data_IF_371980071530
#
_entry.id   IF_371980071530
#
_cell.length_a   1.000
_cell.length_b   1.000
_cell.length_c   1.000
_cell.angle_alpha   90.00
_cell.angle_beta   90.00
_cell.angle_gamma   90.00
#
_symmetry.space_group_name_H-M   'P 1'
#
loop_
_entity.id
_entity.type
_entity.pdbx_description
1 polymer ?
#
# COMPACT_ATOMS: atom_id res chain seq x y z
N UNK A 1 -3.79 11.37 -7.91
CA UNK A 1 -2.98 12.44 -8.38
C UNK A 1 -2.42 13.29 -6.90
N UNK A 2 -3.57 13.95 -6.04
CA UNK A 2 -3.31 14.81 -5.79
C UNK A 2 -2.70 14.29 -4.07
N UNK A 3 -3.35 12.99 -3.93
CA UNK A 3 -2.89 12.33 -2.27
C UNK A 3 -1.31 12.02 -2.54
N UNK A 4 -0.73 11.97 -3.91
CA UNK A 4 0.78 11.33 -4.43
C UNK A 4 1.28 12.56 -4.02
N UNK A 5 1.01 13.84 -4.48
CA UNK A 5 1.43 15.30 -4.84
C UNK A 5 1.90 15.26 -3.07
N UNK A 6 0.63 14.84 -2.30
CA UNK A 6 1.01 15.73 -0.85
C UNK A 6 2.14 14.45 -0.40
N UNK A 7 2.06 13.00 -0.40
CA UNK A 7 3.08 11.93 -0.20
C UNK A 7 4.52 12.24 0.00
N UNK A 8 4.81 12.71 -1.31
CA UNK A 8 5.70 13.08 -2.00
C UNK A 8 6.55 14.41 -1.76
N UNK A 9 5.69 15.56 -1.39
CA UNK A 9 6.22 16.87 -0.54
C UNK A 9 6.35 16.41 0.43
N UNK A 10 5.58 15.53 1.25
CA UNK A 10 5.91 15.43 2.96
C UNK A 10 7.46 14.57 3.32
N UNK A 11 7.01 13.52 2.12
CA UNK A 11 8.26 12.24 2.49
C UNK A 11 10.39 13.25 2.87
N UNK A 12 10.38 14.30 2.14
CA UNK A 12 11.72 14.46 2.67
C UNK A 12 11.96 14.84 4.08
N UNK A 13 11.19 16.29 4.49
CA UNK A 13 10.76 16.36 5.58
C UNK A 13 10.32 15.50 6.97
N UNK A 14 9.67 14.37 6.58
CA UNK A 14 9.18 13.26 7.44
C UNK A 14 10.46 12.48 7.89
N UNK A 15 11.04 11.83 6.79
CA UNK A 15 12.38 11.50 7.00
C UNK A 15 14.00 11.92 7.38
N UNK A 16 14.02 13.26 7.08
CA UNK A 16 14.98 13.72 7.57
C UNK A 16 14.68 14.29 9.30
N UNK A 17 13.31 14.07 9.53
CA UNK A 17 12.68 14.10 11.05
C UNK A 17 12.82 13.18 11.86
N UNK A 18 12.59 11.81 11.40
CA UNK A 18 12.57 10.47 11.83
C UNK A 18 14.27 10.54 11.48
N UNK A 19 15.01 10.90 10.95
CA UNK A 19 16.34 9.94 11.14
C UNK A 19 17.49 11.25 12.23
N UNK A 20 16.60 12.14 12.37
CA UNK A 20 17.26 13.24 13.64
C UNK A 20 16.65 12.75 14.68
N UNK A 21 15.54 12.51 14.84
CA UNK A 21 14.61 12.10 16.56
C UNK A 21 14.76 10.54 16.94
N UNK A 22 14.32 10.21 15.85
CA UNK A 22 13.96 8.39 16.17
C UNK A 22 15.36 7.34 16.11
N UNK A 23 16.10 7.71 16.94
CA UNK A 23 17.69 6.66 16.92
C UNK A 23 17.17 5.47 17.99
N UNK A 24 16.34 4.87 18.66
CA UNK A 24 16.07 3.27 19.01
C UNK A 24 15.22 2.98 18.11
N UNK A 25 15.17 1.71 18.39
CA UNK A 25 14.66 0.69 17.67
C UNK A 25 12.96 0.85 18.40
N UNK A 26 13.23 0.86 19.61
CA UNK A 26 12.12 1.07 20.58
C UNK A 26 11.11 1.83 19.97
N UNK A 27 11.91 3.20 20.15
CA UNK A 27 11.34 4.76 19.21
C UNK A 27 10.64 4.66 18.34
N UNK A 28 11.03 3.82 17.25
CA UNK A 28 10.15 3.66 16.03
C UNK A 28 9.34 2.53 16.25
N UNK A 29 9.41 0.87 16.67
CA UNK A 29 8.52 0.97 17.34
C UNK A 29 7.01 1.35 17.71
N UNK A 30 7.15 2.37 18.90
CA UNK A 30 6.58 3.40 19.61
C UNK A 30 5.63 4.30 18.26
N UNK A 31 6.03 5.06 17.36
CA UNK A 31 6.32 5.18 16.51
C UNK A 31 5.34 5.23 15.56
N UNK A 32 5.17 3.50 14.98
CA UNK A 32 4.73 2.93 14.30
C UNK A 32 3.56 2.11 15.05
N UNK A 33 3.35 2.01 16.37
CA UNK A 33 1.99 1.80 16.56
C UNK A 33 1.19 3.20 17.41
N UNK A 34 1.89 4.18 17.87
CA UNK A 34 1.57 5.42 17.55
C UNK A 34 0.45 5.92 16.18
N UNK A 35 1.58 5.75 14.99
CA UNK A 35 0.85 6.12 13.75
C UNK A 35 -0.28 5.22 13.32
N UNK A 36 -0.31 3.68 13.06
CA UNK A 36 -1.25 2.96 13.11
C UNK A 36 -2.61 3.16 14.13
N UNK A 37 -2.33 3.14 15.28
CA UNK A 37 -3.55 3.50 16.24
C UNK A 37 -3.98 5.03 16.64
N UNK A 38 -3.41 6.43 15.67
CA UNK A 38 -4.08 7.26 15.57
C UNK A 38 -4.53 7.59 14.07
N UNK A 39 -4.01 6.41 12.94
CA UNK A 39 -4.77 6.31 12.36
C UNK A 39 -6.16 5.65 11.92
N UNK A 40 -6.23 4.41 12.98
CA UNK A 40 -7.52 4.13 13.57
C UNK A 40 -8.71 5.05 13.93
N UNK A 41 -7.77 5.82 15.28
CA UNK A 41 -8.53 6.84 15.77
C UNK A 41 -9.43 7.92 15.23
N UNK A 42 -8.06 8.48 13.84
CA UNK A 42 -8.81 9.87 12.71
C UNK A 42 -9.80 8.60 12.10
N UNK A 43 -9.59 7.49 11.67
CA UNK A 43 -10.68 6.91 10.67
C UNK A 43 -11.89 6.66 11.33
N UNK A 44 -12.02 6.46 12.29
CA UNK A 44 -13.36 6.89 13.62
C UNK A 44 -13.71 7.96 13.68
N UNK A 45 -12.88 8.80 13.78
CA UNK A 45 -13.43 10.07 14.17
C UNK A 45 -14.64 11.03 12.84
N UNK A 46 -13.65 10.46 11.87
CA UNK A 46 -14.12 10.80 10.29
C UNK A 46 -15.64 10.23 10.18
N UNK A 47 -15.60 8.96 10.01
CA UNK A 47 -16.81 7.89 9.58
C UNK A 47 -17.46 8.39 10.71
N UNK A 48 -17.48 8.24 11.97
CA UNK A 48 -18.55 9.12 13.18
C UNK A 48 -19.12 10.32 12.68
N UNK A 49 -18.59 11.50 12.17
CA UNK A 49 -18.60 12.39 12.04
C UNK A 49 -19.54 12.26 10.46
N UNK A 50 -19.49 11.67 9.58
CA UNK A 50 -20.04 11.81 8.80
C UNK A 50 -21.52 10.80 8.62
N UNK A 51 -21.63 10.01 9.93
CA UNK A 51 -22.29 8.95 9.53
C UNK A 51 -23.32 9.54 10.44
N UNK A 52 -22.98 10.04 11.88
CA UNK A 52 -24.01 10.33 12.86
C UNK A 52 -24.43 12.34 13.36
N UNK A 53 -23.30 13.02 12.85
CA UNK A 53 -23.16 14.07 12.63
C UNK A 53 -24.05 15.18 11.49
N UNK A 54 -22.85 14.68 10.67
CA UNK A 54 -23.44 15.74 9.09
C UNK A 54 -24.10 14.16 8.49
N UNK A 55 -24.24 13.23 8.64
CA UNK A 55 -25.08 12.09 7.41
C UNK A 55 -24.79 12.50 6.20
N UNK A 56 -23.92 12.58 5.87
CA UNK A 56 -23.08 11.98 4.35
C UNK A 56 -23.69 11.14 3.92
N UNK A 57 -24.13 11.03 2.34
CA UNK A 57 -24.25 9.65 1.60
C UNK A 57 -23.19 9.08 1.62
N UNK A 58 -23.53 7.50 1.00
CA UNK A 58 -22.56 6.76 0.57
C UNK A 58 -21.54 6.79 -0.36
N UNK A 59 -21.99 7.57 -1.32
CA UNK A 59 -21.10 7.80 -2.12
C UNK A 59 -19.79 9.28 -2.22
N UNK A 60 -20.70 9.83 -0.86
CA UNK A 60 -19.44 11.19 -0.79
C UNK A 60 -19.00 10.45 0.87
N UNK A 61 -19.07 9.85 1.16
CA UNK A 61 -18.17 9.21 2.27
C UNK A 61 -16.96 8.01 1.56
N UNK A 62 -17.89 6.90 0.48
CA UNK A 62 -16.45 6.81 -0.19
C UNK A 62 -15.22 7.58 -0.70
N UNK A 63 -15.65 8.77 -1.50
CA UNK A 63 -15.01 9.56 -1.77
C UNK A 63 -13.72 9.99 -0.88
N UNK A 64 -14.63 10.46 0.43
CA UNK A 64 -13.50 10.70 1.39
C UNK A 64 -12.66 9.82 2.46
N UNK A 65 -13.09 8.69 2.51
CA UNK A 65 -12.91 7.81 3.16
C UNK A 65 -11.43 7.09 1.68
N UNK A 66 -11.40 7.01 0.61
CA UNK A 66 -10.65 6.18 -0.02
C UNK A 66 -9.71 7.49 -0.82
N UNK A 67 -9.74 8.85 -1.40
CA UNK A 67 -9.26 9.55 -2.02
C UNK A 67 -8.56 10.71 -0.38
N UNK A 68 -9.03 10.55 0.10
CA UNK A 68 -8.38 12.04 1.52
C UNK A 68 -7.40 11.71 1.58
N UNK A 69 -5.93 12.35 1.27
CA UNK A 69 -4.60 12.08 2.00
C UNK A 69 -4.33 12.22 3.51
N UNK A 70 -5.10 12.92 4.11
CA UNK A 70 -4.72 12.88 5.51
C UNK A 70 -5.31 11.39 6.01
N UNK A 71 -6.22 11.04 5.86
CA UNK A 71 -7.00 9.39 5.75
C UNK A 71 -5.82 8.69 5.92
N UNK A 72 -5.10 8.66 4.59
CA UNK A 72 -3.88 7.58 4.34
C UNK A 72 -2.50 8.16 4.77
N UNK A 73 -2.30 9.38 5.50
CA UNK A 73 -1.16 9.65 5.90
C UNK A 73 -0.53 8.72 6.87
N UNK A 74 -1.06 7.99 7.76
CA UNK A 74 -1.37 6.84 8.52
C UNK A 74 -0.20 5.84 8.25
N UNK A 75 -0.70 5.39 6.98
CA UNK A 75 -0.20 4.22 6.76
C UNK A 75 0.79 5.04 5.62
N UNK A 76 1.04 5.59 5.11
CA UNK A 76 2.43 6.35 4.64
C UNK A 76 3.69 6.63 5.69
N UNK A 77 3.19 7.33 7.14
CA UNK A 77 3.91 7.41 7.70
C UNK A 77 4.34 6.09 8.75
N UNK A 78 3.44 4.73 8.51
CA UNK A 78 4.08 3.64 9.39
C UNK A 78 5.27 3.11 7.69
N UNK A 79 4.61 2.72 6.79
CA UNK A 79 5.85 2.44 5.67
C UNK A 79 6.69 3.33 5.54
N UNK A 80 7.39 4.55 5.95
CA UNK A 80 7.91 5.19 6.17
C UNK A 80 8.93 5.08 7.20
N UNK A 81 8.70 4.66 7.86
CA UNK A 81 9.25 4.04 9.31
C UNK A 81 9.69 2.67 9.33
N UNK A 82 9.07 1.86 8.78
CA UNK A 82 9.86 0.63 8.05
C UNK A 82 10.69 0.22 6.87
N UNK A 83 10.37 1.48 6.48
CA UNK A 83 11.81 1.70 5.31
C UNK A 83 12.82 2.05 6.28
N UNK A 84 12.81 3.50 6.84
CA UNK A 84 13.59 3.66 7.88
C UNK A 84 14.57 2.61 8.76
N UNK A 85 13.71 1.65 9.20
CA UNK A 85 13.82 0.65 10.13
C UNK A 85 14.96 -0.13 9.55
N UNK A 86 14.51 -0.67 8.27
CA UNK A 86 15.37 -1.65 7.37
C UNK A 86 16.55 -1.09 6.78
N UNK A 87 16.46 0.54 6.00
CA UNK A 87 18.13 1.05 5.89
C UNK A 87 18.68 1.22 6.82
N UNK A 88 18.47 1.04 8.01
CA UNK A 88 19.53 1.11 9.42
C UNK A 88 19.68 -0.55 9.81
N UNK A 89 18.85 -1.54 9.62
CA UNK A 89 19.70 -2.66 9.54
C UNK A 89 20.38 -2.86 8.93
N UNK A 90 20.53 -2.39 7.43
CA UNK A 90 21.83 -2.46 6.48
C UNK A 90 22.95 -1.94 6.96
N UNK A 91 23.17 -0.60 7.56
CA UNK A 91 24.23 -0.10 8.13
C UNK A 91 24.73 -0.77 9.28
N UNK A 92 24.15 -1.79 9.80
CA UNK A 92 24.96 -2.66 10.74
C UNK A 92 25.80 -3.74 10.29
N UNK A 93 27.46 -3.25 11.08
CA UNK A 93 28.48 -4.35 10.26
C UNK A 93 28.26 -5.93 10.52
N UNK A 94 27.61 -6.03 12.00
CA UNK A 94 27.37 -7.77 11.85
C UNK A 94 25.82 -8.13 11.79
N UNK A 95 24.90 -7.07 11.13
CA UNK A 95 23.65 -7.50 11.31
C UNK A 95 22.70 -8.59 10.42
N UNK A 96 23.18 -8.63 8.81
CA UNK A 96 23.07 -8.96 8.13
C UNK A 96 23.44 -10.57 7.17
N UNK A 97 24.97 -10.46 7.22
CA UNK A 97 26.04 -11.58 6.65
C UNK A 97 26.01 -12.78 7.48
N UNK A 98 25.67 -12.55 8.77
CA UNK A 98 25.55 -14.14 9.80
C UNK A 98 24.67 -14.26 9.90
N UNK A 99 23.64 -13.43 9.85
CA UNK A 99 21.65 -13.78 9.89
C UNK A 99 21.00 -14.88 8.77
N UNK A 100 21.94 -14.60 7.35
CA UNK A 100 21.16 -15.05 6.24
C UNK A 100 20.83 -16.72 6.07
N UNK A 101 21.56 -17.05 6.95
CA UNK A 101 20.88 -18.86 6.43
C UNK A 101 20.03 -19.29 7.33
N UNK A 102 20.32 -18.90 8.64
CA UNK A 102 19.30 -19.37 9.71
C UNK A 102 17.82 -18.63 9.78
N UNK A 103 18.02 -17.70 9.16
CA UNK A 103 16.43 -16.88 9.10
C UNK A 103 15.58 -16.86 7.61
N UNK A 104 16.08 -17.34 6.89
CA UNK A 104 15.32 -17.77 5.89
C UNK A 104 13.96 -18.66 6.18
N UNK A 105 13.91 -19.34 6.67
CA UNK A 105 12.87 -20.20 7.46
C UNK A 105 12.08 -19.30 8.08
N UNK A 106 12.59 -18.47 9.12
CA UNK A 106 12.22 -17.42 9.98
C UNK A 106 11.25 -16.19 8.89
N UNK A 107 12.11 -15.86 7.96
CA UNK A 107 11.03 -14.41 6.78
C UNK A 107 10.19 -15.95 5.77
N UNK A 108 10.40 -16.92 5.96
CA UNK A 108 8.97 -17.43 5.14
C UNK A 108 7.84 -17.96 6.22
N UNK A 109 8.29 -17.99 7.47
CA UNK A 109 7.03 -18.22 8.37
C UNK A 109 6.21 -17.02 8.32
N UNK A 110 7.00 -15.80 8.15
CA UNK A 110 7.05 -14.02 8.47
C UNK A 110 5.68 -13.62 7.62
N UNK A 111 6.29 -14.36 6.07
CA UNK A 111 5.25 -14.57 5.08
C UNK A 111 3.98 -14.94 5.18
N UNK A 112 4.38 -16.36 5.47
CA UNK A 112 3.09 -17.21 5.17
C UNK A 112 2.10 -16.19 6.43
N UNK A 113 2.48 -16.03 7.60
CA UNK A 113 1.37 -15.50 8.36
C UNK A 113 1.09 -14.11 8.41
N UNK A 114 1.50 -13.53 7.46
CA UNK A 114 1.20 -12.49 6.89
C UNK A 114 0.13 -12.16 5.99
N UNK A 115 0.49 -13.37 4.67
CA UNK A 115 -0.85 -13.59 4.07
C UNK A 115 -1.83 -13.91 4.09
N UNK A 116 -1.67 -14.67 5.33
CA UNK A 116 -2.71 -15.64 6.06
C UNK A 116 -3.93 -14.23 6.82
N UNK A 117 -3.00 -13.76 7.42
CA UNK A 117 -3.67 -12.41 8.49
C UNK A 117 -4.16 -11.31 7.27
N UNK A 118 -3.44 -11.58 5.97
CA UNK A 118 -4.30 -10.61 5.07
C UNK A 118 -5.75 -10.97 4.61
N UNK A 119 -5.21 -12.72 4.43
CA UNK A 119 -6.18 -13.28 3.74
C UNK A 119 -7.77 -12.97 4.81
N UNK A 120 -7.46 -13.53 6.07
CA UNK A 120 -8.13 -13.67 6.94
C UNK A 120 -8.98 -12.47 7.26
N UNK A 121 -8.58 -11.70 7.58
CA UNK A 121 -8.94 -10.17 8.04
C UNK A 121 -9.95 -9.78 6.05
N UNK A 122 -9.34 -9.96 4.71
CA UNK A 122 -10.46 -10.18 3.87
C UNK A 122 -11.80 -10.96 3.84
N UNK A 123 -11.34 -12.15 4.17
CA UNK A 123 -12.42 -12.82 4.19
C UNK A 123 -13.82 -12.77 5.68
N UNK A 124 -13.30 -12.19 6.83
CA UNK A 124 -13.72 -11.69 7.82
C UNK A 124 -15.05 -10.91 7.36
N UNK A 125 -16.24 -11.37 8.06
CA UNK A 125 -17.49 -10.55 7.46
C UNK A 125 -17.02 -9.44 8.55
N UNK A 126 -17.99 -8.10 8.24
CA UNK A 126 -17.84 -7.00 9.28
C UNK A 126 -18.62 -6.93 10.25
N UNK A 127 -18.76 -6.41 11.03
CA UNK A 127 -20.39 -6.72 12.19
C UNK A 127 -21.32 -5.99 11.37
N UNK A 128 -22.18 -6.46 11.82
CA UNK A 128 -23.97 -5.96 11.27
C UNK A 128 -24.84 -6.50 12.48
N UNK A 129 -24.35 -6.21 14.09
CA UNK A 129 -24.77 -6.00 14.87
C UNK A 129 -25.54 -4.61 15.23
N UNK A 130 -26.68 -4.43 16.53
CA UNK A 130 -27.14 -3.11 16.71
C UNK A 130 -26.46 -2.30 17.21
N UNK A 131 -24.78 -2.46 18.10
CA UNK A 131 -24.26 -1.62 18.82
C UNK A 131 -23.42 -0.83 17.73
N UNK A 132 -23.83 0.62 17.60
CA UNK A 132 -23.01 1.51 16.72
C UNK A 132 -21.64 1.60 17.13
N UNK A 133 -21.22 1.69 18.67
CA UNK A 133 -19.82 1.50 18.97
C UNK A 133 -18.96 0.36 18.68
N UNK A 134 -19.55 -0.68 18.55
CA UNK A 134 -18.75 -2.16 18.39
C UNK A 134 -18.70 -1.85 16.28
N UNK A 135 -19.67 -1.14 15.63
CA UNK A 135 -19.30 -1.18 14.42
C UNK A 135 -18.81 -0.13 13.77
N UNK A 136 -18.74 1.02 14.73
CA UNK A 136 -17.59 2.02 14.47
C UNK A 136 -16.19 1.32 14.91
N UNK A 137 -15.88 0.81 15.56
CA UNK A 137 -14.67 0.48 15.93
C UNK A 137 -14.51 -0.63 14.82
N UNK A 138 -15.12 -1.41 14.44
CA UNK A 138 -14.76 -2.81 13.26
C UNK A 138 -14.73 -1.77 12.09
N UNK A 139 -14.91 -1.30 11.35
CA UNK A 139 -14.80 0.05 10.52
C UNK A 139 -14.10 0.51 10.60
N UNK A 140 -13.70 1.04 11.81
CA UNK A 140 -12.12 2.07 11.94
C UNK A 140 -11.20 1.07 11.77
N UNK A 141 -10.73 -0.11 13.03
CA UNK A 141 -9.90 -0.83 13.07
C UNK A 141 -9.79 -1.70 11.49
N UNK A 142 -10.55 -1.87 10.61
CA UNK A 142 -10.59 -2.60 9.01
C UNK A 142 -9.29 -1.34 8.52
N UNK A 143 -8.98 -0.06 8.24
CA UNK A 143 -8.35 0.60 7.44
C UNK A 143 -6.92 0.35 8.30
N UNK A 144 -6.83 -0.15 9.60
CA UNK A 144 -5.17 0.15 10.23
C UNK A 144 -4.82 -1.64 9.94
N UNK A 145 -5.71 -2.61 10.00
CA UNK A 145 -5.52 -3.92 10.30
C UNK A 145 -4.35 -4.20 9.26
N UNK A 146 -4.80 -3.91 8.06
CA UNK A 146 -4.06 -4.24 6.74
C UNK A 146 -2.28 -3.67 7.26
N UNK A 147 -2.20 -2.66 7.62
CA UNK A 147 -0.45 -2.06 7.88
C UNK A 147 -0.01 -2.84 8.51
N UNK A 148 -0.19 -3.27 9.80
CA UNK A 148 0.96 -4.28 10.39
C UNK A 148 0.96 -5.50 9.55
N UNK A 149 0.47 -6.73 8.68
CA UNK A 149 1.37 -7.79 7.91
C UNK A 149 1.52 -7.22 6.78
N UNK A 150 1.26 -6.43 5.91
CA UNK A 150 1.69 -5.43 5.19
C UNK A 150 3.42 -5.27 5.01
N UNK A 151 3.11 -4.28 6.39
CA UNK A 151 4.72 -3.99 6.73
C UNK A 151 5.45 -5.36 6.79
N UNK A 152 5.44 -5.74 7.77
CA UNK A 152 5.70 -7.38 8.05
C UNK A 152 6.21 -8.23 7.00
N UNK A 153 5.47 -8.20 6.03
CA UNK A 153 5.62 -8.92 4.64
C UNK A 153 6.36 -8.22 3.51
N UNK A 154 6.47 -6.84 3.51
CA UNK A 154 7.57 -5.62 3.19
C UNK A 154 8.85 -6.13 3.57
N UNK A 155 8.88 -5.76 4.80
CA UNK A 155 10.09 -6.18 5.27
C UNK A 155 10.71 -7.37 4.95
N UNK A 156 10.13 -8.42 5.37
CA UNK A 156 10.51 -10.31 5.43
C UNK A 156 11.38 -9.97 3.83
N UNK A 157 10.08 -10.02 2.53
CA UNK A 157 10.56 -10.15 1.30
C UNK A 157 12.41 -8.87 0.66
N UNK A 158 12.15 -7.47 1.51
CA UNK A 158 13.26 -6.78 1.22
C UNK A 158 14.81 -7.39 1.89
N UNK A 159 14.17 -8.02 2.83
CA UNK A 159 15.50 -8.29 3.56
C UNK A 159 16.04 -9.77 3.23
N UNK A 160 15.12 -9.99 1.74
CA UNK A 160 16.48 -11.31 1.40
C UNK A 160 15.72 -12.45 0.87
N UNK A 161 15.84 -13.14 0.17
CA UNK A 161 15.11 -14.61 -0.29
C UNK A 161 14.58 -15.66 0.53
N UNK A 162 12.97 -15.54 -0.09
CA UNK A 162 11.41 -16.15 0.43
C UNK A 162 11.39 -17.01 -0.47
N UNK A 163 9.80 -17.69 0.11
CA UNK A 163 8.82 -18.34 -0.86
C UNK A 163 8.70 -17.64 -2.10
N UNK A 164 8.36 -16.42 -1.41
CA UNK A 164 7.95 -15.55 -2.71
C UNK A 164 8.81 -15.11 -3.79
N UNK A 165 10.00 -15.33 -3.47
CA UNK A 165 11.34 -14.87 -4.41
C UNK A 165 11.60 -15.20 -5.85
N UNK A 166 10.87 -17.00 -5.77
CA UNK A 166 10.88 -17.42 -6.88
C UNK A 166 9.56 -17.00 -7.94
N UNK A 167 8.89 -16.54 -7.47
CA UNK A 167 7.79 -15.67 -8.28
C UNK A 167 7.74 -14.28 -8.58
N UNK A 168 8.05 -13.51 -7.25
CA UNK A 168 8.38 -12.36 -7.23
C UNK A 168 9.28 -11.87 -8.10
N UNK A 169 10.54 -12.37 -8.46
CA UNK A 169 12.08 -11.82 -9.16
C UNK A 169 11.64 -12.06 -10.59
N UNK A 170 10.61 -12.74 -11.24
CA UNK A 170 10.35 -13.20 -12.61
C UNK A 170 10.05 -12.05 -13.33
N UNK A 171 10.63 -11.63 -14.62
CA UNK A 171 11.02 -10.75 -15.62
C UNK A 171 9.25 -10.17 -15.79
N UNK A 172 8.57 -10.80 -15.88
CA UNK A 172 7.01 -9.85 -16.12
C UNK A 172 6.61 -9.50 -14.78
N UNK A 173 7.03 -10.10 -13.59
CA UNK A 173 6.25 -9.73 -12.47
C UNK A 173 7.13 -7.83 -12.53
N UNK A 174 8.41 -7.88 -12.13
CA UNK A 174 9.19 -6.96 -11.97
C UNK A 174 8.59 -5.91 -13.42
N UNK A 175 8.33 -6.30 -14.44
CA UNK A 175 7.80 -5.51 -15.56
C UNK A 175 6.57 -4.87 -14.96
N UNK A 176 5.67 -5.71 -14.45
CA UNK A 176 4.40 -5.32 -13.84
C UNK A 176 4.09 -4.15 -12.60
N UNK A 177 5.48 -4.40 -11.84
CA UNK A 177 5.91 -3.71 -10.99
C UNK A 177 6.38 -2.21 -11.54
N UNK A 178 7.19 -2.35 -12.46
CA UNK A 178 7.80 -1.18 -12.78
C UNK A 178 6.70 -0.24 -13.76
N UNK A 179 5.64 -1.08 -14.18
CA UNK A 179 4.14 -0.23 -15.20
C UNK A 179 3.05 -0.41 -14.27
N UNK A 180 3.00 -0.38 -12.44
CA UNK A 180 2.11 0.18 -11.94
C UNK A 180 1.57 1.05 -11.91
N UNK A 181 2.47 1.85 -11.75
CA UNK A 181 2.11 3.52 -11.94
C UNK A 181 1.13 3.78 -13.36
N UNK A 182 1.55 3.44 -14.50
CA UNK A 182 0.95 3.20 -15.62
C UNK A 182 -0.46 2.60 -15.66
N UNK A 183 -0.56 1.60 -15.14
CA UNK A 183 -1.43 0.69 -15.14
C UNK A 183 -2.38 1.32 -14.02
N UNK A 184 -2.17 2.02 -13.07
CA UNK A 184 -2.85 2.92 -12.00
C UNK A 184 -3.81 4.22 -12.66
N UNK A 185 -3.22 4.45 -13.75
CA UNK A 185 -3.67 6.00 -14.45
C UNK A 185 -4.60 5.03 -15.45
N UNK A 186 -4.43 3.79 -16.42
CA UNK A 186 -4.94 3.82 -17.15
C UNK A 186 -5.90 2.64 -16.92
N UNK A 187 -6.40 1.80 -15.79
CA UNK A 187 -7.35 1.27 -15.35
C UNK A 187 -8.35 1.71 -15.20
N UNK A 188 -8.75 3.64 -14.96
CA UNK A 188 -9.94 4.27 -14.60
C UNK A 188 -10.44 4.26 -15.74
N UNK A 189 -9.56 4.43 -16.88
CA UNK A 189 -10.30 4.36 -17.73
C UNK A 189 -10.95 3.59 -18.31
N UNK A 190 -10.58 2.33 -18.14
CA UNK A 190 -10.84 0.79 -18.71
C UNK A 190 -12.43 0.53 -17.74
N UNK A 191 -12.40 0.85 -16.48
CA UNK A 191 -13.44 0.95 -15.55
C UNK A 191 -14.86 1.65 -16.14
N UNK A 192 -13.96 2.69 -16.51
CA UNK A 192 -15.26 3.82 -16.60
C UNK A 192 -15.81 3.43 -18.03
N UNK A 193 -15.17 3.15 -19.08
CA UNK A 193 -15.77 2.84 -20.70
C UNK A 193 -16.85 1.24 -20.13
N UNK A 194 -16.39 0.36 -19.41
CA UNK A 194 -16.89 -1.11 -19.02
C UNK A 194 -18.29 -0.40 -17.98
N UNK A 195 -18.81 0.96 -17.02
CA UNK A 195 -19.70 1.35 -16.25
C UNK A 195 -20.33 1.59 -17.21
N UNK A 196 -19.98 2.64 -18.50
CA UNK A 196 -21.16 3.75 -19.22
C UNK A 196 -21.76 2.74 -20.07
N UNK A 197 -21.63 1.50 -20.32
CA UNK A 197 -22.48 0.56 -20.85
C UNK A 197 -22.49 0.16 -22.19
N UNK A 198 -21.34 0.77 -22.81
CA UNK A 198 -21.39 0.38 -24.59
C UNK A 198 -21.34 -0.65 -25.11
N UNK A 199 -21.28 -1.47 -24.22
CA UNK A 199 -21.22 -3.04 -24.97
C UNK A 199 -23.47 -3.45 -24.57
N UNK A 200 -23.85 -2.69 -23.81
CA UNK A 200 -25.04 -3.32 -23.41
C UNK A 200 -25.52 -4.39 -22.02
N UNK A 201 -25.82 -4.48 -21.48
CA UNK A 201 -25.95 -5.39 -20.35
C UNK A 201 -25.12 -5.48 -19.43
N UNK A 202 -24.94 -6.50 -18.63
CA UNK A 202 -23.83 -6.92 -17.91
C UNK A 202 -22.79 -7.51 -18.62
N UNK A 203 -21.47 -7.24 -18.42
CA UNK A 203 -20.27 -7.21 -19.09
C UNK A 203 -19.91 -8.76 -18.90
N UNK A 204 -19.52 -9.51 -19.78
CA UNK A 204 -19.50 -11.15 -19.89
C UNK A 204 -18.24 -11.18 -19.26
N UNK A 205 -17.84 -11.69 -18.67
CA UNK A 205 -16.08 -12.72 -18.10
C UNK A 205 -15.46 -12.46 -19.55
N UNK A 206 -15.90 -12.77 -20.55
CA UNK A 206 -14.88 -12.33 -21.24
C UNK A 206 -14.61 -11.21 -21.74
N UNK A 207 -15.54 -10.38 -22.16
CA UNK A 207 -15.54 -8.82 -22.08
C UNK A 207 -14.41 -8.11 -20.76
N UNK A 208 -15.05 -8.61 -19.19
CA UNK A 208 -13.76 -8.36 -18.29
C UNK A 208 -12.30 -9.00 -18.72
N UNK A 209 -12.02 -9.96 -19.45
CA UNK A 209 -10.62 -10.47 -19.29
C UNK A 209 -9.93 -9.70 -20.85
N UNK A 210 -10.78 -10.02 -21.60
CA UNK A 210 -10.31 -8.41 -22.79
C UNK A 210 -9.80 -7.18 -22.25
N UNK A 211 -10.84 -6.87 -21.32
CA UNK A 211 -10.48 -5.31 -20.54
C UNK A 211 -9.51 -5.54 -20.18
N UNK A 212 -8.76 -6.56 -18.72
CA UNK A 212 -7.86 -6.43 -17.30
C UNK A 212 -6.74 -6.83 -18.60
N UNK A 213 -6.56 -7.93 -19.84
CA UNK A 213 -5.10 -7.79 -20.01
C UNK A 213 -5.06 -6.83 -21.21
N UNK A 214 -5.43 -6.37 -21.39
CA UNK A 214 -5.85 -5.24 -22.47
C UNK A 214 -5.45 -3.36 -21.69
N UNK A 215 -5.82 -3.74 -20.32
CA UNK A 215 -5.13 -2.46 -19.77
C UNK A 215 -3.92 -2.81 -19.04
N UNK A 216 -3.45 -4.40 -18.86
CA UNK A 216 -2.52 -4.63 -18.41
C UNK A 216 -1.18 -4.46 -19.29
N UNK A 217 -1.83 -5.17 -20.62
CA UNK A 217 -0.84 -4.56 -22.25
C UNK A 217 -0.75 -3.00 -21.86
N UNK A 218 -1.88 -2.49 -22.20
CA UNK A 218 -1.53 -1.05 -22.61
C UNK A 218 -0.42 -0.41 -21.33
N UNK A 219 -0.75 -0.31 -19.68
CA UNK A 219 -0.18 -0.07 -18.96
C UNK A 219 1.12 -0.21 -19.17
N UNK A 220 1.97 -1.72 -19.69
CA UNK A 220 3.41 -2.20 -20.05
C UNK A 220 3.49 -1.74 -21.29
N UNK A 221 3.00 -1.29 -22.34
CA UNK A 221 3.40 -0.56 -23.42
C UNK A 221 3.53 1.08 -23.28
N UNK A 222 2.93 1.81 -22.63
CA UNK A 222 3.01 3.34 -22.07
C UNK A 222 3.83 3.46 -21.40
N UNK A 223 4.41 2.57 -20.19
CA UNK A 223 5.60 2.63 -19.39
C UNK A 223 6.69 2.45 -20.60
N UNK A 224 7.16 1.33 -21.22
CA UNK A 224 8.03 1.44 -22.48
C UNK A 224 8.57 2.36 -23.15
N UNK A 225 7.65 2.94 -23.42
CA UNK A 225 7.77 3.82 -24.27
C UNK A 225 7.71 5.43 -23.91
N UNK A 226 6.76 5.60 -22.80
CA UNK A 226 6.74 6.90 -22.41
C UNK A 226 7.24 7.13 -21.26
N UNK A 227 6.96 6.00 -20.48
CA UNK A 227 7.41 6.81 -18.92
C UNK A 227 9.07 6.35 -19.00
N UNK A 228 9.65 5.36 -19.50
CA UNK A 228 10.73 5.04 -18.84
C UNK A 228 11.92 5.66 -20.21
N UNK A 229 11.58 6.37 -21.53
CA UNK A 229 12.38 6.89 -21.81
C UNK A 229 12.33 8.81 -21.14
N UNK A 230 10.91 8.93 -20.95
CA UNK A 230 10.86 10.29 -20.36
C UNK A 230 11.99 10.55 -18.54
N UNK A 231 11.53 9.32 -18.19
CA UNK A 231 12.44 9.46 -16.71
C UNK A 231 14.06 9.62 -17.07
N UNK A 232 14.54 8.96 -18.29
CA UNK A 232 15.69 8.72 -18.69
C UNK A 232 16.26 10.20 -18.84
N UNK A 233 15.11 10.68 -19.84
CA UNK A 233 15.61 12.73 -19.96
C UNK A 233 16.15 13.26 -18.90
N UNK A 234 14.98 12.93 -17.80
CA UNK A 234 14.45 13.87 -16.50
C UNK A 234 15.71 13.85 -15.48
N UNK A 235 16.17 12.73 -15.62
CA UNK A 235 17.35 12.02 -14.07
C UNK A 235 18.77 12.89 -15.08
N UNK A 236 18.78 13.85 -16.13
CA UNK A 236 19.87 14.08 -16.25
C UNK A 236 20.79 13.28 -17.19
N UNK A 237 22.03 12.94 -17.61
CA UNK A 237 23.64 12.26 -17.75
C UNK A 237 24.00 12.20 -16.08
N UNK A 238 24.00 10.96 -16.13
CA UNK A 238 24.51 10.47 -14.20
C UNK A 238 26.20 10.69 -14.73
N UNK A 239 26.36 12.02 -14.01
CA UNK A 239 27.48 12.17 -13.66
C UNK A 239 28.19 11.44 -12.72
N UNK A 240 28.97 10.43 -13.06
CA UNK A 240 29.91 9.64 -12.89
C UNK A 240 31.09 10.08 -12.71
#
# INVERSE_FOLDING_TARGET
MSAEFFFYASFPFLVHWLSRRLRSTACLAFAFVLAVCGGIALYGAVIYTMNYVVAVGAEAQYIVLVYNPVLRFSEFVAGSLAGWYFVRMQHQPDGLRHRGASLGSARNVVVMVALAAIAARVWMPDYTGPDRWVWLLDVSVKYGSFVLPFTALILAVASGHTVLSGLLLRPWMVALGEASYALYIIHWSGVTILKMGYFGGKPSWAVVAVFLFGTVGASVLCHRWIEAPWRAKLRGPSVF
#
